data_IF_129707511662
#
_entry.id   IF_129707511662
#
_cell.length_a   1.000
_cell.length_b   1.000
_cell.length_c   1.000
_cell.angle_alpha   90.00
_cell.angle_beta   90.00
_cell.angle_gamma   90.00
#
_symmetry.space_group_name_H-M   'P 1'
#
loop_
_entity.id
_entity.type
_entity.pdbx_description
1 polymer ?
#
# COMPACT_ATOMS: atom_id res chain seq x y z
N UNK A 1 43.37 -28.42 2.29
CA UNK A 1 44.23 -27.64 3.07
C UNK A 1 45.25 -27.34 2.00
N UNK A 2 45.99 -28.40 1.67
CA UNK A 2 47.54 -28.10 0.18
C UNK A 2 46.68 -28.25 -1.15
N UNK A 3 45.27 -28.27 -1.14
CA UNK A 3 45.52 -28.09 -2.70
C UNK A 3 44.44 -26.56 -2.63
N UNK A 4 44.17 -26.10 -1.71
CA UNK A 4 44.25 -24.38 -1.76
C UNK A 4 45.50 -23.79 -1.65
N UNK A 5 46.43 -24.19 -1.09
CA UNK A 5 48.00 -23.54 -1.13
C UNK A 5 48.31 -23.92 -1.95
N UNK A 6 48.37 -24.95 -2.90
CA UNK A 6 49.15 -25.00 -4.46
C UNK A 6 48.53 -24.09 -5.31
N UNK A 7 47.03 -23.85 -5.09
CA UNK A 7 46.09 -22.99 -6.01
C UNK A 7 46.23 -21.70 -6.12
N UNK A 8 46.82 -21.12 -4.78
CA UNK A 8 47.01 -20.17 -4.08
C UNK A 8 48.94 -19.45 -4.99
N UNK A 9 49.38 -20.32 -4.37
CA UNK A 9 51.06 -20.53 -4.90
C UNK A 9 50.96 -20.36 -6.65
N UNK A 10 49.75 -20.88 -7.66
CA UNK A 10 50.05 -21.29 -8.56
C UNK A 10 49.69 -20.19 -9.31
N UNK A 11 48.69 -19.36 -8.55
CA UNK A 11 48.71 -17.63 -8.94
C UNK A 11 49.23 -16.99 -8.94
N UNK A 12 50.21 -16.76 -7.62
CA UNK A 12 50.67 -16.14 -7.89
C UNK A 12 52.73 -15.81 -8.04
N UNK A 13 52.64 -17.19 -8.40
CA UNK A 13 53.98 -17.75 -9.25
C UNK A 13 54.04 -18.20 -10.41
N UNK A 14 52.34 -18.16 -11.41
CA UNK A 14 52.65 -18.74 -12.59
C UNK A 14 52.97 -17.92 -13.17
N UNK A 15 52.69 -16.21 -13.13
CA UNK A 15 53.14 -15.52 -14.33
C UNK A 15 54.74 -15.51 -14.71
N UNK A 16 55.45 -15.61 -13.56
CA UNK A 16 56.64 -15.43 -13.19
C UNK A 16 57.46 -16.81 -14.15
N UNK A 17 56.83 -17.75 -13.75
CA UNK A 17 57.06 -19.09 -14.18
C UNK A 17 57.09 -19.21 -16.09
N UNK A 18 55.47 -18.84 -16.42
CA UNK A 18 55.50 -18.55 -17.70
C UNK A 18 56.20 -17.17 -18.03
N UNK A 19 56.74 -16.48 -17.83
CA UNK A 19 57.55 -15.50 -18.43
C UNK A 19 59.07 -15.87 -18.22
N UNK A 20 59.70 -17.19 -17.05
CA UNK A 20 60.95 -17.76 -17.68
C UNK A 20 61.14 -18.63 -18.44
N UNK A 21 60.07 -19.22 -18.41
CA UNK A 21 59.94 -20.60 -19.11
C UNK A 21 60.05 -20.12 -20.12
N UNK A 22 59.16 -19.31 -21.07
CA UNK A 22 59.01 -18.47 -22.71
C UNK A 22 60.47 -17.95 -23.02
N UNK A 23 60.79 -17.33 -22.20
CA UNK A 23 61.55 -16.68 -22.08
C UNK A 23 63.34 -17.72 -22.53
N UNK A 24 63.52 -18.40 -21.73
CA UNK A 24 64.56 -19.20 -21.43
C UNK A 24 64.44 -19.86 -22.80
N UNK A 25 63.22 -20.63 -22.95
CA UNK A 25 62.78 -21.67 -24.33
C UNK A 25 63.44 -21.02 -25.55
N UNK A 26 63.14 -19.98 -25.71
CA UNK A 26 63.46 -18.74 -27.34
C UNK A 26 64.72 -18.35 -27.13
N UNK A 27 65.46 -18.40 -26.13
CA UNK A 27 66.81 -18.17 -25.88
C UNK A 27 67.66 -19.08 -26.32
N UNK A 28 67.20 -20.58 -25.86
CA UNK A 28 67.82 -22.01 -26.33
C UNK A 28 67.43 -22.06 -28.16
N UNK A 29 66.07 -22.04 -28.35
CA UNK A 29 65.84 -22.01 -29.43
C UNK A 29 66.52 -20.89 -30.57
N UNK A 30 66.69 -19.81 -30.40
CA UNK A 30 67.47 -18.50 -30.99
C UNK A 30 68.97 -19.26 -31.13
N UNK A 31 69.73 -20.34 -29.88
CA UNK A 31 71.34 -20.60 -29.54
C UNK A 31 70.82 -22.06 -30.68
N UNK A 32 69.94 -22.88 -30.04
CA UNK A 32 70.29 -24.37 -31.61
C UNK A 32 70.07 -23.95 -32.54
N UNK A 33 68.78 -23.08 -33.05
CA UNK A 33 68.80 -22.86 -34.78
C UNK A 33 69.25 -21.98 -35.55
N UNK A 34 70.41 -21.26 -34.89
CA UNK A 34 71.36 -20.49 -35.33
C UNK A 34 72.59 -21.17 -35.79
N UNK A 35 73.22 -22.49 -34.48
CA UNK A 35 73.89 -23.07 -34.71
C UNK A 35 73.63 -24.75 -35.43
N UNK A 36 72.58 -24.68 -35.89
CA UNK A 36 72.02 -25.78 -36.79
C UNK A 36 72.30 -25.03 -38.31
N UNK A 37 72.05 -23.80 -38.60
CA UNK A 37 72.31 -23.10 -39.78
C UNK A 37 70.63 -22.66 -39.98
N UNK A 38 70.09 -22.78 -39.58
CA UNK A 38 68.50 -22.43 -40.19
C UNK A 38 68.31 -20.70 -40.72
N UNK A 39 66.79 -21.08 -41.16
CA UNK A 39 66.94 -19.75 -41.98
C UNK A 39 66.25 -18.87 -40.67
N UNK A 40 67.00 -17.86 -41.57
CA UNK A 40 66.97 -16.24 -41.23
C UNK A 40 65.37 -15.90 -40.41
N UNK A 41 64.18 -15.93 -41.67
CA UNK A 41 63.01 -15.84 -41.39
C UNK A 41 62.62 -16.82 -39.89
N UNK A 42 62.98 -18.23 -39.91
CA UNK A 42 62.63 -19.04 -38.70
C UNK A 42 63.03 -18.53 -37.44
N UNK A 43 64.17 -18.34 -37.03
CA UNK A 43 65.17 -17.96 -36.33
C UNK A 43 64.33 -16.80 -35.70
N UNK A 44 64.06 -15.77 -36.50
CA UNK A 44 63.53 -14.54 -35.75
C UNK A 44 62.27 -14.66 -35.52
N UNK A 45 61.36 -14.93 -36.73
CA UNK A 45 59.55 -15.39 -36.37
C UNK A 45 59.32 -15.64 -35.25
N UNK A 46 60.02 -16.80 -35.01
CA UNK A 46 59.45 -18.01 -33.89
C UNK A 46 59.67 -16.98 -32.90
N UNK A 47 60.68 -16.50 -32.18
CA UNK A 47 60.39 -15.57 -30.96
C UNK A 47 59.86 -14.24 -31.11
N UNK A 48 59.49 -13.73 -32.34
CA UNK A 48 58.25 -12.99 -32.30
C UNK A 48 56.91 -13.34 -31.85
N UNK A 49 56.53 -14.98 -32.84
CA UNK A 49 55.47 -15.34 -32.58
C UNK A 49 55.25 -15.38 -31.02
N UNK A 50 56.63 -16.11 -30.14
CA UNK A 50 56.42 -16.81 -28.61
C UNK A 50 55.97 -15.01 -28.16
N UNK A 51 56.51 -13.99 -28.33
CA UNK A 51 56.34 -12.97 -27.79
C UNK A 51 54.87 -12.18 -28.34
N UNK A 52 54.32 -12.75 -29.50
CA UNK A 52 52.87 -11.95 -29.60
C UNK A 52 51.94 -13.71 -29.08
N UNK A 53 52.45 -14.46 -28.80
CA UNK A 53 51.70 -15.73 -28.10
C UNK A 53 51.66 -15.47 -26.60
N UNK A 54 52.95 -14.93 -25.92
CA UNK A 54 52.76 -14.23 -24.46
C UNK A 54 51.99 -13.15 -24.20
N UNK A 55 51.78 -12.27 -24.93
CA UNK A 55 51.19 -11.34 -25.28
C UNK A 55 49.30 -11.66 -25.41
N UNK A 56 49.20 -12.21 -25.85
CA UNK A 56 47.45 -12.75 -26.58
C UNK A 56 47.58 -13.69 -24.74
N UNK A 57 48.01 -14.58 -24.37
CA UNK A 57 47.39 -15.44 -22.71
C UNK A 57 47.84 -14.45 -21.67
N UNK A 58 48.87 -13.32 -21.73
CA UNK A 58 48.35 -12.27 -20.84
C UNK A 58 47.21 -11.45 -20.78
N UNK A 59 47.03 -11.06 -22.04
CA UNK A 59 45.56 -10.66 -22.39
C UNK A 59 44.79 -11.37 -21.70
N UNK A 60 44.47 -12.56 -22.10
CA UNK A 60 43.06 -13.84 -22.26
C UNK A 60 42.94 -14.03 -20.79
N UNK A 61 43.68 -14.05 -19.83
CA UNK A 61 43.96 -15.11 -18.51
C UNK A 61 44.06 -13.53 -17.91
N UNK A 62 42.67 -12.90 -17.94
CA UNK A 62 42.36 -11.89 -16.98
C UNK A 62 42.35 -12.35 -15.14
N UNK A 63 41.96 -13.49 -15.10
CA UNK A 63 42.52 -14.30 -13.70
C UNK A 63 43.75 -14.46 -13.12
N UNK A 64 44.76 -14.34 -13.91
CA UNK A 64 45.84 -14.42 -13.53
C UNK A 64 46.58 -12.29 -13.16
N UNK A 65 46.09 -11.97 -12.08
CA UNK A 65 46.78 -10.38 -12.10
C UNK A 65 48.09 -10.03 -11.99
N UNK A 66 48.50 -10.46 -13.54
CA UNK A 66 49.13 -9.74 -13.73
C UNK A 66 49.23 -8.14 -13.45
N UNK A 67 50.10 -7.37 -13.10
CA UNK A 67 49.97 -6.24 -13.03
C UNK A 67 50.11 -5.67 -14.17
N UNK A 68 49.29 -4.65 -15.06
CA UNK A 68 49.61 -4.97 -16.51
C UNK A 68 50.48 -4.59 -17.27
N UNK A 69 51.44 -3.82 -16.41
CA UNK A 69 52.73 -3.13 -16.15
C UNK A 69 53.56 -4.33 -16.40
N UNK A 70 53.93 -5.46 -15.51
CA UNK A 70 54.86 -6.09 -15.75
C UNK A 70 54.62 -6.95 -16.62
N UNK A 71 53.31 -7.31 -17.50
CA UNK A 71 53.45 -7.99 -18.54
C UNK A 71 54.27 -6.99 -19.97
N UNK A 72 54.09 -6.05 -19.66
CA UNK A 72 54.32 -4.51 -20.68
C UNK A 72 56.24 -4.99 -20.61
N UNK A 73 56.29 -5.05 -19.32
CA UNK A 73 57.97 -4.72 -18.90
C UNK A 73 58.75 -6.73 -19.23
N UNK A 74 57.76 -7.49 -19.22
CA UNK A 74 58.34 -8.80 -19.49
C UNK A 74 58.73 -8.65 -21.14
N UNK A 75 57.54 -8.03 -21.68
CA UNK A 75 58.05 -8.00 -23.38
C UNK A 75 58.93 -7.74 -23.96
N UNK A 76 59.03 -6.45 -23.12
CA UNK A 76 60.54 -5.52 -23.68
C UNK A 76 61.76 -6.67 -22.99
N UNK A 77 61.86 -7.15 -21.83
CA UNK A 77 63.14 -7.68 -21.71
C UNK A 77 63.41 -9.06 -22.33
N UNK A 78 62.29 -9.41 -22.78
CA UNK A 78 61.84 -10.63 -23.35
C UNK A 78 62.44 -10.25 -25.11
N UNK A 79 62.59 -9.28 -26.12
CA UNK A 79 62.51 -8.67 -26.95
C UNK A 79 64.29 -8.85 -26.89
N UNK A 80 64.69 -7.67 -25.54
CA UNK A 80 65.94 -7.79 -25.53
C UNK A 80 66.97 -8.66 -25.46
N UNK A 81 66.53 -9.88 -24.05
CA UNK A 81 66.97 -10.95 -24.38
C UNK A 81 67.67 -11.74 -25.57
N UNK A 82 66.28 -11.54 -26.21
CA UNK A 82 65.79 -12.67 -27.81
C UNK A 82 66.40 -11.55 -28.48
N UNK A 83 67.28 -10.52 -28.79
CA UNK A 83 68.17 -9.94 -29.61
C UNK A 83 69.30 -10.29 -28.66
N UNK A 84 69.84 -9.78 -27.62
CA UNK A 84 71.33 -10.03 -27.35
C UNK A 84 71.88 -11.52 -27.35
N UNK A 85 70.74 -12.41 -27.23
CA UNK A 85 71.39 -13.98 -27.70
C UNK A 85 71.31 -13.82 -29.01
N UNK A 86 70.78 -13.55 -29.94
CA UNK A 86 71.01 -13.95 -30.63
C UNK A 86 72.00 -13.48 -31.73
N UNK A 87 72.65 -11.92 -31.41
CA UNK A 87 73.56 -11.18 -31.15
C UNK A 87 74.86 -12.05 -30.75
N UNK A 88 74.72 -12.55 -29.45
CA UNK A 88 75.79 -13.23 -29.36
C UNK A 88 76.37 -14.72 -29.68
N UNK A 89 75.23 -15.14 -30.16
CA UNK A 89 75.81 -16.67 -31.38
C UNK A 89 76.11 -16.05 -32.80
N UNK A 90 75.43 -14.82 -33.21
CA UNK A 90 76.30 -14.23 -34.29
C UNK A 90 77.76 -14.08 -34.60
N UNK A 91 78.24 -13.12 -33.42
CA UNK A 91 79.40 -13.19 -32.91
C UNK A 91 80.33 -14.70 -32.20
N UNK A 92 79.93 -15.28 -31.76
CA UNK A 92 80.11 -16.71 -31.89
C UNK A 92 80.94 -17.01 -33.01
N UNK A 93 79.65 -17.73 -34.07
CA UNK A 93 79.91 -18.13 -35.26
C UNK A 93 80.82 -17.49 -36.60
N UNK A 94 80.83 -16.20 -35.69
CA UNK A 94 81.86 -15.15 -36.72
C UNK A 94 82.87 -15.46 -36.16
N UNK A 95 83.66 -15.73 -34.99
CA UNK A 95 84.96 -16.40 -35.24
C UNK A 95 85.40 -17.66 -35.60
N UNK A 96 84.51 -18.42 -36.34
CA UNK A 96 85.04 -19.49 -36.93
C UNK A 96 85.11 -19.13 -38.43
N UNK A 97 84.21 -18.53 -39.71
CA UNK A 97 84.29 -18.16 -41.07
C UNK A 97 83.47 -17.64 -41.60
N UNK A 98 82.79 -16.36 -41.36
CA UNK A 98 81.34 -15.53 -42.04
C UNK A 98 82.07 -14.19 -42.37
N UNK A 99 81.34 -13.83 -43.16
CA UNK A 99 81.48 -12.37 -43.79
C UNK A 99 80.66 -10.97 -42.29
N UNK A 100 81.40 -10.16 -42.92
CA UNK A 100 80.91 -9.09 -41.87
C UNK A 100 79.31 -8.85 -42.26
N UNK A 101 79.06 -8.94 -43.49
CA UNK A 101 77.49 -8.81 -44.17
C UNK A 101 76.44 -9.72 -43.89
N UNK A 102 77.35 -11.13 -43.18
CA UNK A 102 76.04 -12.14 -42.54
C UNK A 102 75.78 -11.70 -41.21
N UNK A 103 77.01 -11.35 -40.28
CA UNK A 103 76.66 -10.47 -39.15
C UNK A 103 75.41 -9.67 -38.88
N UNK A 104 75.95 -7.98 -39.77
CA UNK A 104 75.38 -7.34 -40.31
C UNK A 104 73.69 -7.11 -40.46
N UNK A 105 73.19 -8.79 -41.33
CA UNK A 105 71.84 -8.85 -41.55
C UNK A 105 70.75 -9.78 -40.69
N UNK A 106 71.62 -10.73 -40.36
CA UNK A 106 71.40 -11.43 -39.06
C UNK A 106 71.81 -10.42 -37.62
N UNK A 107 72.29 -9.13 -37.33
CA UNK A 107 71.59 -8.01 -36.39
C UNK A 107 70.48 -7.25 -37.20
N UNK A 108 70.42 -7.10 -37.90
CA UNK A 108 69.00 -5.76 -38.38
C UNK A 108 67.96 -6.68 -38.23
N UNK A 109 67.86 -8.24 -38.62
CA UNK A 109 67.16 -8.77 -38.33
C UNK A 109 66.70 -9.30 -36.66
N UNK A 110 67.55 -9.85 -35.44
CA UNK A 110 67.62 -9.53 -34.42
C UNK A 110 67.07 -8.39 -33.30
N UNK A 111 67.35 -7.21 -34.53
CA UNK A 111 66.52 -5.90 -34.15
C UNK A 111 65.31 -6.00 -33.85
N UNK A 112 64.58 -6.61 -34.76
CA UNK A 112 63.79 -6.65 -35.16
C UNK A 112 62.42 -6.99 -33.13
N UNK A 113 62.86 -8.31 -32.85
CA UNK A 113 62.63 -8.86 -31.59
C UNK A 113 62.31 -7.17 -30.61
N UNK A 114 63.40 -6.75 -30.41
CA UNK A 114 63.28 -5.41 -29.81
C UNK A 114 62.75 -4.53 -30.26
N UNK A 115 62.31 -4.71 -31.52
CA UNK A 115 61.24 -3.29 -31.87
C UNK A 115 60.07 -3.74 -31.17
N UNK A 116 60.14 -5.02 -31.83
CA UNK A 116 58.63 -5.58 -30.80
C UNK A 116 58.47 -5.56 -29.58
N UNK A 117 59.42 -5.61 -28.93
CA UNK A 117 59.12 -5.54 -27.57
C UNK A 117 58.69 -4.45 -26.99
N UNK A 118 59.41 -3.42 -27.45
CA UNK A 118 59.12 -2.15 -27.20
C UNK A 118 58.03 -1.60 -27.53
N UNK A 119 57.30 -1.90 -28.62
CA UNK A 119 56.21 -1.44 -29.59
C UNK A 119 55.07 -1.99 -28.71
N UNK A 120 55.35 -3.48 -28.19
CA UNK A 120 54.28 -3.97 -27.16
C UNK A 120 54.00 -3.49 -26.42
N UNK A 121 55.10 -2.91 -25.93
CA UNK A 121 55.30 -2.48 -24.05
C UNK A 121 54.46 -1.35 -24.16
N UNK A 122 54.22 -0.54 -25.29
CA UNK A 122 53.64 0.80 -25.70
C UNK A 122 52.35 0.16 -25.46
N UNK A 123 52.50 -0.53 -26.14
CA UNK A 123 50.55 -0.86 -26.51
C UNK A 123 50.19 -1.21 -25.15
N UNK A 124 50.55 -2.34 -24.62
CA UNK A 124 50.57 -2.44 -23.22
C UNK A 124 50.33 -1.75 -22.24
N UNK A 125 51.40 -0.56 -21.69
CA UNK A 125 50.92 0.46 -21.00
C UNK A 125 49.85 1.52 -21.53
N UNK A 126 49.99 1.40 -22.58
CA UNK A 126 48.41 2.62 -23.21
C UNK A 126 47.54 1.95 -22.37
N UNK A 127 46.75 0.58 -22.72
CA UNK A 127 45.83 0.19 -21.89
C UNK A 127 45.82 0.09 -20.37
N UNK A 128 46.63 0.78 -19.56
CA UNK A 128 46.69 1.17 -17.85
C UNK A 128 45.50 2.07 -18.05
N UNK A 129 44.19 1.35 -17.17
CA UNK A 129 43.58 1.73 -16.68
C UNK A 129 43.73 1.75 -15.18
N UNK A 130 44.62 2.97 -14.22
CA UNK A 130 44.49 2.76 -12.78
C UNK A 130 43.73 2.29 -12.07
N UNK A 131 43.81 0.92 -11.59
CA UNK A 131 43.30 0.46 -10.48
C UNK A 131 43.17 0.62 -9.08
N UNK A 132 44.45 2.01 -8.91
CA UNK A 132 44.60 2.69 -7.20
C UNK A 132 44.12 3.34 -7.48
N UNK A 133 43.84 4.40 -8.38
CA UNK A 133 43.00 5.84 -8.39
C UNK A 133 41.21 5.61 -8.21
N UNK A 134 40.87 4.49 -9.03
CA UNK A 134 39.44 3.76 -8.97
C UNK A 134 39.26 3.62 -6.80
N UNK A 135 40.19 2.65 -6.62
CA UNK A 135 39.62 2.16 -5.50
C UNK A 135 39.86 3.58 -3.95
N UNK A 136 40.91 4.21 -4.42
CA UNK A 136 40.79 5.44 -3.66
C UNK A 136 39.62 6.33 -3.84
N UNK A 137 39.16 6.75 -5.11
CA UNK A 137 38.22 7.42 -5.45
C UNK A 137 36.65 6.45 -4.60
N UNK A 138 36.56 5.28 -5.12
CA UNK A 138 35.16 4.53 -4.33
C UNK A 138 35.42 4.93 -2.97
N UNK A 139 36.78 4.36 -2.34
CA UNK A 139 36.87 4.89 -0.92
C UNK A 139 36.54 5.97 -0.67
N UNK A 140 36.91 7.02 -1.24
CA UNK A 140 36.25 8.40 -0.80
C UNK A 140 35.05 9.19 -0.85
N UNK A 141 34.15 8.35 -1.89
CA UNK A 141 32.94 8.46 -2.04
C UNK A 141 32.29 7.29 -1.54
N UNK A 142 32.72 5.91 -0.85
CA UNK A 142 31.86 5.27 -0.06
C UNK A 142 31.91 6.50 1.37
N UNK A 143 33.25 7.17 1.96
CA UNK A 143 33.46 7.67 2.90
C UNK A 143 32.33 9.12 3.16
N UNK A 144 32.31 9.65 1.99
CA UNK A 144 31.29 11.07 2.22
C UNK A 144 29.75 10.25 2.16
N UNK A 145 29.56 9.03 0.81
CA UNK A 145 28.15 8.63 1.48
C UNK A 145 27.62 8.29 2.93
N UNK A 146 28.61 7.80 3.33
CA UNK A 146 28.31 7.04 5.17
C UNK A 146 28.26 8.11 5.67
N UNK A 147 29.32 9.38 5.65
CA UNK A 147 29.09 10.54 6.59
C UNK A 147 27.50 11.06 5.73
N UNK A 148 26.83 11.35 4.64
CA UNK A 148 25.62 12.19 4.18
C UNK A 148 24.66 11.33 5.03
N UNK A 149 24.29 9.78 4.93
CA UNK A 149 23.43 8.91 5.45
C UNK A 149 23.62 8.59 7.16
N UNK A 150 24.95 9.27 7.89
CA UNK A 150 25.09 9.29 9.04
C UNK A 150 23.89 10.59 9.56
N UNK A 151 24.31 11.88 8.80
CA UNK A 151 23.56 12.94 9.36
C UNK A 151 22.34 12.93 9.04
N UNK A 152 21.74 12.51 7.68
CA UNK A 152 20.65 12.35 7.46
C UNK A 152 19.47 11.41 8.69
N UNK A 153 20.04 10.34 8.88
CA UNK A 153 19.89 9.14 10.21
C UNK A 153 19.66 10.47 11.19
N UNK A 154 20.42 11.24 11.99
CA UNK A 154 20.89 12.05 13.63
C UNK A 154 19.54 12.99 13.37
N UNK A 155 19.38 13.64 12.03
CA UNK A 155 17.89 14.46 11.82
C UNK A 155 16.98 13.46 11.70
N UNK A 156 17.03 12.74 11.21
CA UNK A 156 15.56 11.95 11.28
C UNK A 156 15.21 11.33 12.94
N UNK A 157 16.28 11.02 13.38
CA UNK A 157 16.49 11.07 15.07
C UNK A 157 16.19 11.80 16.02
N UNK A 158 16.04 13.44 15.62
CA UNK A 158 15.72 14.35 16.26
C UNK A 158 14.74 14.68 16.18
N UNK A 159 14.18 14.83 14.79
CA UNK A 159 12.41 15.05 14.17
C UNK A 159 11.58 13.94 14.67
N UNK A 160 11.68 12.62 14.54
CA UNK A 160 11.17 11.86 15.23
C UNK A 160 11.13 12.09 16.84
N UNK A 161 12.33 12.17 17.83
CA UNK A 161 11.68 13.05 19.23
C UNK A 161 11.19 13.95 19.28
N UNK A 162 11.42 15.01 18.38
CA UNK A 162 10.11 15.96 18.35
C UNK A 162 8.80 15.64 18.41
N UNK A 163 8.53 15.10 16.94
CA UNK A 163 7.29 14.15 17.35
C UNK A 163 6.53 13.63 17.81
N UNK A 164 7.21 13.02 18.87
CA UNK A 164 6.37 12.03 20.00
C UNK A 164 6.58 13.08 20.98
N UNK A 165 7.28 14.13 20.78
CA UNK A 165 6.88 15.04 22.22
C UNK A 165 5.75 15.92 22.31
N UNK A 166 6.01 16.45 20.74
CA UNK A 166 4.35 16.56 20.01
C UNK A 166 3.27 15.95 20.42
N UNK A 167 3.37 14.93 19.51
CA UNK A 167 2.33 13.83 19.28
C UNK A 167 1.64 13.57 20.77
N UNK A 168 2.15 13.00 22.05
CA UNK A 168 2.05 13.18 23.39
C UNK A 168 1.63 14.46 24.15
N UNK A 169 2.20 15.59 23.63
CA UNK A 169 1.16 16.96 24.41
C UNK A 169 0.06 17.18 23.61
N UNK A 170 -0.26 16.82 22.47
CA UNK A 170 -1.64 16.91 21.41
C UNK A 170 -2.51 15.98 21.83
N UNK A 171 -1.78 14.84 22.21
CA UNK A 171 -3.19 13.52 23.08
C UNK A 171 -3.40 13.98 24.18
N UNK A 172 -2.66 14.55 25.10
CA UNK A 172 -3.09 15.10 26.43
C UNK A 172 -4.03 16.11 26.67
N UNK A 173 -3.28 17.12 25.80
CA UNK A 173 -4.25 18.67 25.71
C UNK A 173 -5.69 17.51 24.94
N UNK A 174 -5.63 16.90 23.73
CA UNK A 174 -7.01 16.46 23.65
C UNK A 174 -7.75 15.83 24.44
N UNK A 175 -7.03 14.97 25.43
CA UNK A 175 -7.99 14.15 26.31
C UNK A 175 -8.98 15.09 27.17
N UNK A 176 -7.96 15.82 27.99
CA UNK A 176 -8.68 17.43 28.52
C UNK A 176 -9.50 17.86 28.25
N UNK A 177 -8.90 18.52 26.88
CA UNK A 177 -10.36 19.25 26.02
C UNK A 177 -11.76 17.91 26.41
N UNK A 178 -11.62 16.77 25.30
CA UNK A 178 -12.57 15.55 25.60
C UNK A 178 -13.52 15.60 26.94
N UNK A 179 -12.54 15.57 27.88
CA UNK A 179 -13.31 15.48 29.26
C UNK A 179 -13.96 16.52 29.63
N UNK A 180 -13.46 18.05 29.52
CA UNK A 180 -14.21 19.30 29.97
C UNK A 180 -15.58 19.39 29.16
N UNK A 181 -14.96 18.92 27.49
CA UNK A 181 -16.41 19.13 26.78
C UNK A 181 -17.82 18.03 27.44
N UNK A 182 -17.29 16.87 27.64
CA UNK A 182 -18.13 15.77 28.18
C UNK A 182 -18.64 16.72 29.23
N UNK A 183 -17.99 16.57 30.03
CA UNK A 183 -18.64 17.31 31.48
C UNK A 183 -19.73 18.86 30.96
N UNK A 184 -19.46 19.51 30.40
CA UNK A 184 -20.18 20.75 29.55
C UNK A 184 -21.75 20.45 28.93
N UNK A 185 -21.21 19.11 28.51
CA UNK A 185 -22.45 18.56 27.21
C UNK A 185 -23.46 17.50 28.85
N UNK A 186 -22.51 17.18 29.65
CA UNK A 186 -23.33 16.33 30.80
C UNK A 186 -24.28 17.23 31.87
N UNK A 187 -23.25 18.55 31.97
CA UNK A 187 -24.19 19.65 32.75
C UNK A 187 -25.64 20.21 31.63
N UNK A 188 -25.20 20.11 30.48
CA UNK A 188 -26.03 20.90 29.73
C UNK A 188 -27.76 19.77 29.28
N UNK A 189 -27.15 18.54 29.16
CA UNK A 189 -28.30 17.41 29.47
C UNK A 189 -29.22 17.28 30.42
N UNK A 190 -27.98 17.48 31.48
CA UNK A 190 -28.75 17.84 32.85
C UNK A 190 -29.96 18.61 32.90
N UNK A 191 -29.53 19.65 32.21
CA UNK A 191 -30.73 20.73 32.53
C UNK A 191 -32.03 20.44 31.50
N UNK A 192 -31.51 19.89 30.38
CA UNK A 192 -32.41 19.28 29.33
C UNK A 192 -33.33 18.11 30.09
N UNK A 193 -32.68 17.38 30.72
CA UNK A 193 -33.91 16.61 31.30
C UNK A 193 -34.85 16.97 32.67
N UNK A 194 -33.77 18.13 33.29
CA UNK A 194 -34.85 18.62 34.15
C UNK A 194 -36.33 19.29 33.92
N UNK A 195 -35.92 20.46 32.95
CA UNK A 195 -37.25 20.70 31.39
C UNK A 195 -38.00 19.86 31.58
N UNK A 196 -37.31 18.44 30.83
CA UNK A 196 -38.55 17.14 30.16
C UNK A 196 -39.07 16.98 31.26
N UNK A 197 -38.68 16.78 32.54
CA UNK A 197 -39.44 16.34 34.07
C UNK A 197 -40.12 16.92 34.01
N UNK A 198 -39.89 18.68 33.97
CA UNK A 198 -41.08 19.25 34.37
C UNK A 198 -42.07 19.29 33.51
N UNK A 199 -41.97 19.05 32.60
CA UNK A 199 -43.25 19.41 31.22
C UNK A 199 -43.73 17.96 31.57
N UNK A 200 -43.25 16.99 31.91
CA UNK A 200 -43.77 15.53 31.50
C UNK A 200 -44.90 15.97 33.19
N UNK A 201 -44.15 15.99 34.34
CA UNK A 201 -45.10 16.13 35.24
C UNK A 201 -47.03 17.08 34.90
N UNK A 202 -46.32 18.05 34.24
CA UNK A 202 -47.54 18.89 33.66
C UNK A 202 -49.03 18.46 33.37
N UNK A 203 -49.17 17.61 32.03
CA UNK A 203 -50.17 17.04 31.68
C UNK A 203 -50.80 15.37 32.70
N UNK A 204 -50.22 14.95 33.51
CA UNK A 204 -50.30 14.18 34.70
C UNK A 204 -50.89 15.03 35.48
N UNK A 205 -50.50 16.01 36.31
CA UNK A 205 -51.08 16.93 36.89
C UNK A 205 -52.51 17.23 36.59
N UNK A 206 -52.75 17.75 34.97
CA UNK A 206 -53.80 18.10 34.49
C UNK A 206 -54.79 17.00 34.27
N UNK A 207 -54.51 16.12 33.90
CA UNK A 207 -55.22 14.40 33.95
C UNK A 207 -55.80 14.05 35.30
N UNK A 208 -55.20 14.27 36.24
CA UNK A 208 -55.52 14.02 37.69
C UNK A 208 -56.52 14.74 38.05
N UNK A 209 -56.31 16.39 37.66
CA UNK A 209 -57.26 17.16 38.22
C UNK A 209 -58.49 17.11 37.72
N UNK A 210 -58.79 16.97 36.16
CA UNK A 210 -59.91 16.10 35.06
C UNK A 210 -60.34 15.68 35.80
N UNK A 211 -60.16 14.09 36.21
CA UNK A 211 -60.16 13.19 36.81
C UNK A 211 -60.96 12.68 37.77
N UNK A 212 -60.39 14.08 38.98
CA UNK A 212 -60.90 14.48 40.22
C UNK A 212 -62.73 15.00 40.03
N UNK A 213 -62.81 15.84 39.57
CA UNK A 213 -63.92 17.11 38.68
C UNK A 213 -64.35 16.22 38.21
N UNK A 214 -64.30 14.85 37.24
CA UNK A 214 -65.38 14.17 36.77
C UNK A 214 -65.84 12.73 37.79
N UNK A 215 -64.77 12.50 38.75
CA UNK A 215 -65.33 11.80 39.82
C UNK A 215 -66.86 12.35 40.81
N UNK A 216 -66.45 13.91 41.08
CA UNK A 216 -67.32 14.35 41.85
C UNK A 216 -68.55 14.71 40.89
N UNK A 217 -68.66 14.98 39.64
CA UNK A 217 -69.59 14.69 39.23
C UNK A 217 -70.37 13.81 38.64
N UNK A 218 -69.93 12.61 38.80
CA UNK A 218 -70.31 11.67 39.09
C UNK A 218 -70.76 11.19 40.41
N UNK A 219 -70.47 11.37 41.46
CA UNK A 219 -71.17 11.52 42.82
C UNK A 219 -71.70 12.57 42.63
N UNK A 220 -72.19 13.58 42.74
CA UNK A 220 -73.41 14.34 42.27
C UNK A 220 -74.77 13.69 41.57
N UNK A 221 -74.28 12.98 40.17
CA UNK A 221 -74.91 12.16 39.69
C UNK A 221 -75.88 10.63 40.05
N UNK A 222 -74.90 10.27 40.88
CA UNK A 222 -75.18 9.46 41.77
C UNK A 222 -76.09 9.65 43.42
N UNK A 223 -76.07 10.88 43.62
CA UNK A 223 -76.72 11.59 44.81
C UNK A 223 -78.41 11.53 44.33
N UNK A 224 -78.34 12.53 42.74
CA UNK A 224 -79.49 12.79 42.36
C UNK A 224 -80.38 11.76 41.69
N UNK A 225 -79.81 10.32 41.26
CA UNK A 225 -80.27 9.29 41.03
C UNK A 225 -81.00 8.59 42.29
N UNK A 226 -80.18 8.45 43.37
CA UNK A 226 -80.24 7.74 44.61
C UNK A 226 -81.80 8.66 44.79
N UNK A 227 -81.56 10.00 45.11
CA UNK A 227 -82.51 10.68 45.40
C UNK A 227 -84.01 10.41 44.77
N UNK A 228 -83.98 10.07 43.37
CA UNK A 228 -84.70 9.89 42.11
C UNK A 228 -85.29 8.52 42.74
N UNK A 229 -84.50 7.52 42.86
CA UNK A 229 -85.29 5.95 43.55
C UNK A 229 -85.60 6.22 44.74
N UNK A 230 -85.39 6.87 45.54
CA UNK A 230 -85.88 7.32 47.01
C UNK A 230 -87.42 7.84 46.76
N UNK A 231 -87.25 8.63 45.71
CA UNK A 231 -88.50 9.49 45.19
C UNK A 231 -89.85 8.60 44.74
N UNK A 232 -89.26 7.71 44.00
CA UNK A 232 -90.04 6.79 43.08
C UNK A 232 -90.46 5.61 44.43
N UNK A 233 -89.48 4.96 45.63
CA UNK A 233 -89.56 4.00 46.60
C UNK A 233 -90.37 4.47 47.22
N UNK A 234 -90.73 6.11 48.12
CA UNK A 234 -91.55 6.95 48.37
C UNK A 234 -93.51 6.73 47.59
N UNK A 235 -93.14 6.96 46.44
CA UNK A 235 -94.24 6.57 45.75
C UNK A 235 -94.98 5.77 45.40
N UNK A 236 -94.08 4.27 45.85
CA UNK A 236 -94.24 2.64 45.97
C UNK A 236 -94.54 2.67 47.23
N UNK A 237 -94.14 3.00 48.44
CA UNK A 237 -94.95 2.93 49.65
C UNK A 237 -96.13 3.63 50.22
N UNK A 238 -95.98 4.43 49.05
CA UNK A 238 -98.04 5.17 49.23
C UNK A 238 -98.73 4.59 48.61
N UNK A 239 -98.24 3.23 47.89
CA UNK A 239 -99.35 2.79 46.64
C UNK A 239 -99.42 1.12 48.17
N UNK A 240 -100.22 1.52 49.03
CA UNK A 240 -101.04 0.49 49.46
C UNK A 240 -102.75 0.99 49.35
N UNK A 241 -103.51 0.44 48.63
CA UNK A 241 -103.63 -0.79 48.51
C UNK A 241 -104.69 -0.92 46.84
N UNK A 242 -103.89 -1.95 46.32
CA UNK A 242 -105.29 -2.37 45.16
C UNK A 242 -106.48 -2.30 45.73
N UNK A 243 -107.99 -2.15 44.96
CA UNK A 243 -107.65 -2.83 43.64
C UNK A 243 -108.65 -2.31 42.47
N UNK A 244 -108.49 -0.75 42.57
CA UNK A 244 -109.22 -0.23 41.14
C UNK A 244 -108.21 0.76 40.61
N UNK A 245 -107.22 1.05 40.79
CA UNK A 245 -106.61 2.22 40.03
C UNK A 245 -105.63 1.68 38.68
N UNK A 246 -105.18 -0.01 39.07
CA UNK A 246 -104.71 -0.84 37.74
C UNK A 246 -105.07 -0.43 36.34
N UNK A 247 -106.51 -0.26 36.49
CA UNK A 247 -107.23 -0.25 35.13
C UNK A 247 -107.61 0.90 34.58
N UNK A 248 -107.36 2.22 35.17
CA UNK A 248 -108.28 3.22 34.95
C UNK A 248 -107.07 4.38 34.24
N UNK A 249 -105.43 4.59 35.05
CA UNK A 249 -104.71 5.52 34.51
C UNK A 249 -103.46 4.45 33.95
N UNK A 250 -103.33 3.22 33.85
CA UNK A 250 -102.04 2.65 33.08
C UNK A 250 -102.93 2.35 31.81
N UNK A 251 -104.26 2.21 31.33
CA UNK A 251 -104.95 2.25 30.21
C UNK A 251 -103.75 3.08 28.92
N UNK A 252 -103.84 4.74 29.28
CA UNK A 252 -103.39 5.40 28.34
C UNK A 252 -101.84 5.27 28.43
N UNK A 253 -101.35 5.09 29.12
CA UNK A 253 -99.75 5.10 29.35
C UNK A 253 -99.42 3.22 28.43
N UNK A 254 -99.91 2.79 28.46
CA UNK A 254 -99.64 1.20 27.53
C UNK A 254 -100.11 1.74 26.34
N UNK A 255 -101.19 2.23 26.08
CA UNK A 255 -101.69 2.67 24.65
C UNK A 255 -100.80 3.87 24.32
N UNK A 256 -100.44 4.59 24.90
CA UNK A 256 -99.02 5.84 24.22
C UNK A 256 -97.70 4.75 24.37
N UNK A 257 -97.39 3.52 25.19
CA UNK A 257 -96.31 3.32 24.68
C UNK A 257 -96.19 2.07 23.65
N UNK A 258 -97.76 1.55 23.53
CA UNK A 258 -97.91 0.89 22.06
C UNK A 258 -97.74 1.37 20.99
N UNK A 259 -98.46 3.31 20.93
CA UNK A 259 -98.00 4.07 20.04
C UNK A 259 -96.66 3.89 19.41
N UNK A 260 -95.95 4.76 20.53
CA UNK A 260 -94.38 4.92 20.95
C UNK A 260 -93.84 3.56 19.87
N UNK A 261 -94.17 2.28 20.83
CA UNK A 261 -93.52 0.93 20.12
C UNK A 261 -93.38 0.76 18.56
N UNK A 262 -95.18 1.77 18.31
CA UNK A 262 -95.23 0.96 16.59
C UNK A 262 -94.20 2.27 15.70
N UNK A 263 -94.60 3.51 16.42
CA UNK A 263 -93.81 4.72 15.92
C UNK A 263 -92.57 4.15 15.85
N UNK A 264 -91.66 3.77 16.37
CA UNK A 264 -90.12 3.42 16.85
C UNK A 264 -89.83 2.25 15.87
N UNK A 265 -91.03 1.08 15.47
CA UNK A 265 -90.96 0.18 14.76
C UNK A 265 -91.21 -0.15 13.11
N UNK A 266 -91.76 1.35 12.83
CA UNK A 266 -91.67 2.00 11.66
C UNK A 266 -90.32 2.08 10.85
N UNK A 267 -89.24 3.10 11.40
CA UNK A 267 -88.01 2.95 11.04
C UNK A 267 -86.99 1.49 10.84
N UNK A 268 -87.32 0.56 11.98
CA UNK A 268 -87.09 -0.78 11.43
C UNK A 268 -87.14 -1.76 10.70
N UNK A 269 -89.04 -1.57 10.30
CA UNK A 269 -89.22 -2.28 9.25
C UNK A 269 -89.38 -1.68 7.93
N UNK A 270 -88.78 -0.37 7.40
CA UNK A 270 -88.16 0.03 6.03
C UNK A 270 -86.94 -0.08 6.07
N UNK A 271 -85.81 -0.40 6.83
CA UNK A 271 -84.60 -0.78 7.48
C UNK A 271 -84.64 -2.38 6.51
N UNK A 272 -85.48 -3.16 7.23
CA UNK A 272 -85.74 -4.66 6.63
C UNK A 272 -85.66 -4.78 5.35
N UNK A 273 -87.36 -3.96 4.49
CA UNK A 273 -87.22 -3.80 3.55
C UNK A 273 -86.13 -3.00 2.16
N UNK A 274 -85.17 -2.23 3.23
CA UNK A 274 -83.74 -1.58 1.88
C UNK A 274 -83.11 -3.01 2.30
N UNK A 275 -82.44 -3.76 3.25
CA UNK A 275 -81.84 -4.61 3.48
C UNK A 275 -82.07 -6.14 2.33
N UNK A 276 -83.56 -6.29 2.40
CA UNK A 276 -84.10 -7.72 1.36
C UNK A 276 -83.83 -6.51 -0.07
N UNK A 277 -84.37 -5.54 -0.17
CA UNK A 277 -83.73 -5.36 -1.66
C UNK A 277 -82.31 -4.66 -1.59
N UNK A 278 -81.25 -4.95 -1.13
CA UNK A 278 -80.23 -5.52 -0.75
C UNK A 278 -79.47 -6.37 -1.15
N UNK A 279 -80.10 -7.61 -0.42
CA UNK A 279 -80.01 -9.20 -0.29
C UNK A 279 -80.45 -9.62 -1.85
N UNK A 280 -81.25 -8.92 -2.88
CA UNK A 280 -81.83 -9.43 -4.33
C UNK A 280 -81.34 -8.75 -5.21
N UNK A 281 -80.10 -8.17 -4.75
CA UNK A 281 -78.46 -7.91 -5.92
C UNK A 281 -77.49 -8.76 -6.03
N UNK A 282 -77.73 -8.97 -8.02
CA UNK A 282 -76.25 -9.82 -7.89
C UNK A 282 -75.07 -9.72 -7.86
N UNK A 283 -74.12 -10.34 -7.14
CA UNK A 283 -73.02 -10.48 -6.76
C UNK A 283 -72.08 -9.86 -7.93
N UNK A 284 -71.00 -8.60 -7.94
CA UNK A 284 -69.84 -8.47 -8.23
C UNK A 284 -68.85 -9.19 -7.93
N UNK A 285 -68.40 -9.79 -8.73
CA UNK A 285 -66.77 -10.57 -8.80
C UNK A 285 -66.29 -10.18 -7.98
N UNK A 286 -64.92 -11.41 -7.18
CA UNK A 286 -63.94 -10.62 -5.79
C UNK A 286 -62.99 -10.51 -6.29
N UNK A 287 -62.62 -8.86 -6.00
CA UNK A 287 -61.70 -8.18 -5.54
C UNK A 287 -60.16 -8.90 -5.09
N UNK A 288 -59.23 -9.07 -5.44
CA UNK A 288 -58.11 -9.79 -4.77
C UNK A 288 -58.17 -9.84 -3.59
N UNK A 289 -57.58 -10.03 -2.39
CA UNK A 289 -56.97 -10.47 -1.34
C UNK A 289 -55.74 -10.70 -1.56
N UNK A 290 -54.58 -9.84 -1.38
CA UNK A 290 -52.95 -10.02 -1.44
C UNK A 290 -52.61 -10.32 -0.24
N UNK A 291 -52.29 -11.75 0.02
CA UNK A 291 -51.42 -12.08 0.91
C UNK A 291 -50.39 -11.62 0.85
N UNK A 292 -48.97 -11.91 1.43
CA UNK A 292 -48.51 -12.50 1.83
C UNK A 292 -48.04 -12.77 3.73
N UNK A 293 -48.21 -13.87 4.40
CA UNK A 293 -47.45 -14.45 5.34
C UNK A 293 -46.40 -15.10 5.01
N UNK A 294 -44.90 -14.77 4.72
CA UNK A 294 -43.77 -15.67 4.84
C UNK A 294 -42.66 -14.81 4.38
N UNK A 295 -41.53 -14.11 5.78
CA UNK A 295 -40.34 -15.26 6.63
C UNK A 295 -40.42 -14.43 7.04
N UNK A 296 -39.90 -15.21 8.42
CA UNK A 296 -39.00 -15.14 9.41
C UNK A 296 -37.92 -14.52 9.48
N UNK A 297 -37.02 -13.19 10.62
CA UNK A 297 -36.11 -13.70 11.35
C UNK A 297 -34.91 -12.54 10.56
N UNK A 298 -34.82 -11.21 10.96
CA UNK A 298 -33.75 -10.80 11.82
C UNK A 298 -32.44 -10.22 10.68
N UNK A 299 -32.50 -9.03 11.42
CA UNK A 299 -30.94 -8.31 11.42
C UNK A 299 -30.96 -6.99 10.46
N UNK A 300 -30.88 -5.93 9.91
CA UNK A 300 -29.90 -5.03 10.94
C UNK A 300 -30.29 -3.45 10.58
N UNK A 301 -29.86 -2.55 12.02
CA UNK A 301 -30.21 -1.62 12.16
C UNK A 301 -29.86 -0.10 11.05
N UNK A 302 -29.77 0.86 11.31
CA UNK A 302 -29.16 1.99 10.91
C UNK A 302 -29.41 2.72 9.92
N UNK A 303 -29.90 3.92 9.52
CA UNK A 303 -29.52 4.86 9.51
C UNK A 303 -29.58 5.32 7.94
N UNK A 304 -29.75 6.57 6.96
CA UNK A 304 -29.76 7.68 6.66
C UNK A 304 -28.37 7.93 6.78
N UNK A 305 -27.48 8.37 5.71
CA UNK A 305 -27.03 10.09 5.21
C UNK A 305 -27.55 10.23 3.98
N UNK A 306 -28.17 11.44 3.82
CA UNK A 306 -28.54 11.83 2.34
C UNK A 306 -27.19 12.57 1.63
N UNK A 307 -27.55 13.42 0.92
CA UNK A 307 -27.17 14.35 -0.16
C UNK A 307 -26.08 14.19 -1.09
N UNK A 308 -26.80 14.58 -2.47
CA UNK A 308 -25.99 15.33 -3.39
C UNK A 308 -25.33 14.88 -4.51
N UNK A 309 -25.35 14.52 -5.65
CA UNK A 309 -25.37 14.28 -7.01
C UNK A 309 -24.35 15.53 -7.45
N UNK A 310 -23.02 15.86 -8.09
CA UNK A 310 -22.93 17.03 -8.95
C UNK A 310 -22.08 16.14 -10.37
N UNK A 311 -22.65 16.09 -11.65
CA UNK A 311 -22.46 15.89 -12.36
C UNK A 311 -20.58 16.39 -13.06
N UNK A 312 -20.00 15.79 -13.21
CA UNK A 312 -19.07 16.49 -15.19
C UNK A 312 -18.22 15.10 -15.40
N UNK A 313 -18.12 14.93 -16.28
CA UNK A 313 -17.38 14.61 -16.89
C UNK A 313 -15.69 15.12 -17.32
N UNK A 314 -14.76 14.04 -17.45
CA UNK A 314 -13.68 14.44 -18.53
C UNK A 314 -13.65 14.73 -19.87
N UNK A 315 -12.86 15.65 -20.39
CA UNK A 315 -13.12 15.57 -21.87
C UNK A 315 -11.25 15.57 -21.86
N UNK A 316 -11.07 14.58 -22.99
CA UNK A 316 -9.94 14.90 -23.30
C UNK A 316 -9.11 15.87 -24.91
N UNK A 317 -8.05 16.51 -24.84
CA UNK A 317 -7.43 16.73 -25.68
C UNK A 317 -7.11 18.19 -25.78
N UNK A 318 -5.60 18.31 -25.91
CA UNK A 318 -5.05 19.28 -26.51
C UNK A 318 -4.69 20.73 -25.81
N UNK A 319 -3.56 21.04 -25.65
CA UNK A 319 -2.67 22.45 -26.29
C UNK A 319 -1.94 23.09 -25.39
N UNK A 320 -0.81 23.14 -25.45
CA UNK A 320 0.19 23.93 -24.57
C UNK A 320 0.12 25.73 -25.23
N UNK A 321 -0.13 26.54 -24.02
CA UNK A 321 1.48 27.30 -24.76
C UNK A 321 2.48 27.54 -23.54
N UNK A 322 3.63 27.98 -23.71
CA UNK A 322 4.62 29.01 -23.41
C UNK A 322 4.46 29.59 -22.03
N UNK A 323 5.65 29.72 -21.39
CA UNK A 323 6.48 30.04 -20.05
C UNK A 323 6.70 31.63 -20.54
N UNK A 324 6.32 32.15 -20.03
CA UNK A 324 7.13 33.76 -20.07
C UNK A 324 7.67 33.90 -18.90
N UNK A 325 8.79 34.09 -18.43
CA UNK A 325 9.55 34.52 -17.55
C UNK A 325 9.53 35.95 -16.84
N UNK A 326 9.67 36.49 -16.06
CA UNK A 326 9.99 38.23 -15.66
C UNK A 326 10.47 37.88 -14.20
N UNK A 327 11.96 38.48 -14.52
CA UNK A 327 12.81 38.52 -13.34
C UNK A 327 12.95 40.23 -13.38
N UNK A 328 12.51 40.39 -11.98
CA UNK A 328 13.36 41.64 -11.74
C UNK A 328 14.11 41.56 -10.39
#
# INVERSE_FOLDING_TARGET
>A
MADVETRQALRDYGPMILFSSVTIGGMIFIWTSKLLGWSLPVVTGVPLLLMAVYFAVSLAFAGFRLHNEQAGDNLYYMGFLFTLSSLGVSLYLFAGETSIETIVRNFGIAVTSTIAGVTLRILFNQMRRDPIDIERSVRHELAEMTRRVRSELDSSSREFSHYRRVSNQMLSEGFEEIARQAERNGEEIQKILEVLAKQAVKPINEAAAQLTDTTAQLSEIIGKFGAAVETVGKKLEDIRSPEDVVRAELAPAIAAIKEMAEAQLQPLRNIEETLKRMADLPRPAPAQLVSPASDAASVDNRMDSGRSANENAPLAGAARPKRRWHLW
#
